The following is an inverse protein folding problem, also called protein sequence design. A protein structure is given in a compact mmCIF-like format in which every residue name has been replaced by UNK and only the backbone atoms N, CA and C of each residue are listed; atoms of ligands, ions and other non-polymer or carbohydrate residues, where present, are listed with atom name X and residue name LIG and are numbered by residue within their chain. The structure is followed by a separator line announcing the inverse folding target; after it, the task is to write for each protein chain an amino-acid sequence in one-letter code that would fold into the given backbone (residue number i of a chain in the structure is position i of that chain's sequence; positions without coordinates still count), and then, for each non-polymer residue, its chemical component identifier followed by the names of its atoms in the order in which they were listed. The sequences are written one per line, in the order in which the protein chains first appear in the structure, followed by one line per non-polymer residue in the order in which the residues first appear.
data_IF_961833061750
#
_entry.id   IF_961833061750
#
_cell.length_a   1.000
_cell.length_b   1.000
_cell.length_c   1.000
_cell.angle_alpha   90.00
_cell.angle_beta   90.00
_cell.angle_gamma   90.00
#
_symmetry.space_group_name_H-M   'P 1'
#
loop_
_entity.id
_entity.type
_entity.pdbx_description
1 polymer ?
#
# COMPACT_ATOMS: atom_id res chain seq x y z
N UNK A 1 -5.30 -10.84 -8.51
CA UNK A 1 -4.88 -12.35 -9.01
C UNK A 1 -4.07 -11.49 -10.61
N UNK A 2 -4.36 -10.70 -11.24
CA UNK A 2 -3.72 -10.03 -12.31
C UNK A 2 -2.74 -9.22 -11.89
N UNK A 3 -2.45 -8.62 -10.57
CA UNK A 3 -1.47 -7.70 -9.61
C UNK A 3 -0.39 -8.52 -9.82
N UNK A 4 -0.86 -9.84 -8.68
CA UNK A 4 -0.22 -10.59 -8.18
C UNK A 4 1.03 -11.40 -8.96
N UNK A 5 0.06 -12.00 -10.05
CA UNK A 5 0.50 -12.52 -11.62
C UNK A 5 1.54 -12.18 -12.05
N UNK A 6 1.45 -10.85 -12.92
CA UNK A 6 1.70 -9.84 -12.75
C UNK A 6 3.56 -9.62 -13.14
N UNK A 7 3.23 -9.41 -11.60
CA UNK A 7 4.15 -8.85 -10.67
C UNK A 7 4.91 -9.59 -10.15
N UNK A 8 4.35 -11.09 -10.05
CA UNK A 8 4.78 -12.52 -9.32
C UNK A 8 5.36 -11.81 -7.39
N UNK A 9 4.34 -11.17 -7.21
CA UNK A 9 4.33 -10.50 -6.22
C UNK A 9 3.48 -11.47 -5.19
N UNK A 10 3.80 -11.30 -3.46
CA UNK A 10 2.96 -12.53 -2.90
C UNK A 10 1.46 -12.18 -2.12
N UNK A 11 1.64 -10.48 -2.42
CA UNK A 11 0.61 -9.79 -2.43
C UNK A 11 0.40 -8.60 -2.72
N UNK A 12 -0.87 -7.93 -2.97
CA UNK A 12 -1.08 -6.50 -3.69
C UNK A 12 -1.70 -5.83 -2.64
N UNK A 13 -1.50 -4.73 -3.08
CA UNK A 13 -2.69 -3.75 -2.58
C UNK A 13 -2.84 -2.40 -3.27
N UNK A 14 -4.08 -1.27 -2.58
CA UNK A 14 -3.89 0.00 -3.31
C UNK A 14 -3.48 1.30 -2.45
N UNK A 15 -3.04 2.16 -3.69
CA UNK A 15 -2.16 3.29 -2.92
C UNK A 15 -3.02 4.27 -3.87
N UNK A 16 -3.31 5.31 -3.49
CA UNK A 16 -3.96 7.11 -4.75
C UNK A 16 -3.39 7.75 -4.02
N UNK A 17 -2.70 8.89 -5.08
CA UNK A 17 -1.97 10.23 -5.08
C UNK A 17 -2.67 11.29 -3.55
N UNK A 18 -1.80 11.37 -2.89
CA UNK A 18 -1.79 12.07 -2.22
C UNK A 18 -1.76 14.09 -2.36
N UNK A 19 -3.11 14.66 -2.39
CA UNK A 19 -3.41 15.95 -3.26
C UNK A 19 -3.41 17.28 -2.29
N UNK A 20 -3.20 16.79 -0.81
CA UNK A 20 -3.05 17.93 0.38
C UNK A 20 -1.94 17.96 1.09
N UNK A 21 -0.97 18.68 1.65
CA UNK A 21 -0.58 18.34 2.66
C UNK A 21 -0.59 18.28 3.81
N UNK A 22 -1.85 17.95 4.56
CA UNK A 22 -2.44 18.08 5.61
C UNK A 22 -2.52 16.52 5.76
N UNK A 23 -3.21 15.62 4.71
CA UNK A 23 -3.16 14.56 4.71
C UNK A 23 -1.71 13.67 4.92
N UNK A 24 -0.82 14.61 4.04
CA UNK A 24 0.65 14.07 4.00
C UNK A 24 0.98 13.92 5.50
N UNK A 25 0.94 15.11 6.04
CA UNK A 25 1.46 15.57 7.63
C UNK A 25 0.81 14.42 8.75
N UNK A 26 -0.28 14.04 8.38
CA UNK A 26 -1.26 13.14 8.90
C UNK A 26 -0.72 11.86 9.60
N UNK A 27 -0.67 11.68 10.74
CA UNK A 27 0.19 10.53 11.07
C UNK A 27 -0.90 8.70 10.63
N UNK A 28 -1.92 9.45 10.63
CA UNK A 28 -3.83 8.47 10.79
C UNK A 28 -3.40 8.16 9.33
N UNK A 29 -2.77 8.63 8.23
CA UNK A 29 -2.88 8.76 6.83
C UNK A 29 -1.32 7.63 6.64
N UNK A 30 -1.20 6.56 6.00
CA UNK A 30 -0.88 5.76 6.20
C UNK A 30 0.30 6.39 4.89
N UNK A 31 1.54 6.69 4.50
CA UNK A 31 2.20 6.81 3.52
C UNK A 31 3.20 5.46 2.95
N UNK A 32 2.96 5.19 1.39
CA UNK A 32 4.09 4.36 0.66
C UNK A 32 4.39 4.82 0.20
N UNK A 33 5.52 4.45 -0.20
CA UNK A 33 6.63 4.74 -1.67
C UNK A 33 7.04 3.51 -2.18
N UNK A 34 6.86 3.05 -3.59
CA UNK A 34 7.39 2.48 -4.07
C UNK A 34 8.10 2.30 -5.06
N UNK A 35 8.63 1.42 -6.19
CA UNK A 35 9.90 1.63 -6.95
C UNK A 35 9.31 1.66 -8.36
N UNK A 36 10.35 1.77 -9.31
CA UNK A 36 9.94 1.77 -10.58
C UNK A 36 8.94 0.79 -11.31
N UNK A 37 8.95 -0.60 -10.65
CA UNK A 37 8.06 -1.97 -10.79
C UNK A 37 7.22 -1.65 -10.58
N UNK A 38 6.97 -0.73 -9.37
CA UNK A 38 5.23 -0.63 -8.67
C UNK A 38 5.45 -1.53 -7.34
N UNK A 39 7.01 -1.96 -7.08
CA UNK A 39 6.88 -2.49 -5.57
C UNK A 39 6.82 -1.53 -4.31
N UNK A 40 5.87 -1.99 -3.04
CA UNK A 40 6.52 -1.76 -1.97
C UNK A 40 7.98 -1.21 -1.73
N UNK A 41 8.80 -0.05 -1.14
CA UNK A 41 9.41 0.18 -0.88
C UNK A 41 9.66 -0.05 0.79
N UNK A 42 8.58 1.11 1.68
CA UNK A 42 8.14 0.92 2.68
C UNK A 42 6.61 1.78 3.09
N UNK A 43 6.38 1.62 4.41
CA UNK A 43 4.83 2.19 4.40
C UNK A 43 5.21 2.92 5.86
N UNK A 44 4.90 3.86 6.12
CA UNK A 44 5.01 4.90 7.33
C UNK A 44 4.05 5.88 7.25
N UNK A 45 3.69 5.88 8.91
CA UNK A 45 2.55 6.91 9.04
C UNK A 45 3.58 8.37 9.01
N UNK A 46 4.62 8.18 9.18
CA UNK A 46 5.54 9.57 9.03
C UNK A 46 5.45 10.02 7.68
N UNK A 47 5.94 11.34 7.26
CA UNK A 47 5.53 11.60 5.84
C UNK A 47 6.99 11.37 4.91
N UNK A 48 6.92 10.36 4.23
CA UNK A 48 7.37 9.81 3.68
C UNK A 48 7.34 9.60 1.95
N UNK A 49 7.88 10.06 0.63
CA UNK A 49 9.54 10.26 1.03
C UNK A 49 9.38 12.11 1.40
N UNK A 50 10.39 11.92 2.15
CA UNK A 50 10.68 13.75 2.69
C UNK A 50 10.84 14.83 1.48
N UNK A 51 10.07 15.39 1.71
CA UNK A 51 10.17 16.86 0.36
C UNK A 51 10.57 17.58 0.87
N UNK A 52 12.05 17.60 0.40
CA UNK A 52 13.65 18.52 0.92
C UNK A 52 12.92 19.72 -0.03
N UNK A 53 12.21 20.37 -0.85
CA UNK A 53 11.77 21.55 -0.86
C UNK A 53 10.74 22.13 -0.19
N UNK A 54 9.30 21.55 -0.76
CA UNK A 54 8.07 21.72 -0.02
C UNK A 54 6.98 20.85 -0.79
N UNK A 55 5.58 21.11 -0.77
CA UNK A 55 4.56 19.88 -0.46
C UNK A 55 4.26 20.38 -2.03
N UNK A 56 4.32 21.93 -2.08
CA UNK A 56 3.21 22.64 -3.42
C UNK A 56 4.70 22.11 -4.64
N UNK A 57 5.51 22.51 -3.97
CA UNK A 57 7.03 22.13 -5.62
C UNK A 57 7.10 20.86 -5.96
N UNK A 58 6.47 19.81 -5.14
CA UNK A 58 5.97 18.12 -5.39
C UNK A 58 5.02 18.43 -6.79
N UNK A 59 3.92 19.10 -6.41
CA UNK A 59 2.56 19.03 -6.86
C UNK A 59 3.05 19.75 -8.79
N UNK A 60 4.08 20.88 -8.80
CA UNK A 60 4.26 21.53 -9.51
C UNK A 60 4.90 20.16 -10.57
N UNK A 61 5.82 19.58 -10.04
CA UNK A 61 6.55 19.09 -11.10
C UNK A 61 5.70 17.98 -11.10
N UNK A 62 4.44 17.77 -10.88
CA UNK A 62 3.58 16.22 -10.83
C UNK A 62 4.42 15.11 -10.21
N UNK A 63 4.89 15.71 -9.39
CA UNK A 63 5.69 14.54 -7.98
C UNK A 63 5.21 13.70 -7.65
N UNK A 64 4.54 12.29 -7.65
CA UNK A 64 3.22 12.13 -6.89
C UNK A 64 3.84 11.36 -5.46
N UNK A 65 2.89 11.83 -4.11
CA UNK A 65 2.76 11.11 -3.05
C UNK A 65 1.97 10.27 -2.65
N UNK A 66 2.01 8.95 -2.22
CA UNK A 66 1.10 7.91 -2.35
C UNK A 66 0.49 8.22 -0.60
N UNK A 67 -0.96 7.47 -0.91
CA UNK A 67 -1.49 7.88 0.41
C UNK A 67 -1.78 5.46 0.27
N UNK A 68 -1.70 4.92 1.22
CA UNK A 68 -2.07 3.28 1.25
C UNK A 68 -3.21 3.32 1.49
N UNK A 69 -4.27 2.48 1.17
CA UNK A 69 -5.57 2.44 1.00
C UNK A 69 -5.10 0.36 1.43
N UNK A 70 -5.56 1.00 2.86
CA UNK A 70 -5.59 -0.75 3.48
C UNK A 70 -6.42 -1.94 2.85
N UNK A 71 -6.24 -1.86 1.77
CA UNK A 71 -6.76 -3.18 0.91
C UNK A 71 -5.88 -4.89 0.37
N UNK A 72 -6.03 -5.73 0.62
CA UNK A 72 -5.21 -6.43 0.44
C UNK A 72 -5.39 -7.50 -0.65
N UNK A 73 -4.68 -8.55 -1.27
CA UNK A 73 -5.29 -9.14 -2.39
C UNK A 73 -3.68 -10.29 -1.71
N UNK A 74 -3.93 -11.41 -1.61
CA UNK A 74 -3.33 -12.42 -1.38
C UNK A 74 -3.35 -13.65 -2.34
N UNK A 75 -2.12 -14.48 -2.06
CA UNK A 75 -2.51 -15.76 -2.49
C UNK A 75 -2.70 -16.61 -1.37
N UNK A 76 -2.79 -18.09 -1.89
CA UNK A 76 -3.58 -18.64 -0.28
C UNK A 76 -2.12 -19.28 0.09
N UNK A 77 -1.10 -19.29 -0.90
CA UNK A 77 0.14 -20.38 0.07
C UNK A 77 0.82 -18.81 0.67
N UNK A 78 0.66 -17.65 0.23
CA UNK A 78 1.51 -16.57 1.17
C UNK A 78 0.90 -15.98 2.26
N UNK A 79 -0.53 -16.41 2.01
CA UNK A 79 -1.44 -16.16 3.31
C UNK A 79 -0.96 -17.53 4.59
N UNK A 80 -0.92 -18.78 4.29
CA UNK A 80 -0.40 -19.24 4.87
C UNK A 80 1.11 -19.18 5.89
N UNK A 81 1.80 -18.94 4.50
CA UNK A 81 3.57 -18.24 5.44
C UNK A 81 3.34 -17.11 6.07
N UNK A 82 2.43 -15.95 5.79
CA UNK A 82 2.78 -14.79 6.43
C UNK A 82 1.99 -15.29 7.92
N UNK A 83 1.07 -15.89 8.24
CA UNK A 83 0.02 -16.01 9.64
C UNK A 83 1.67 -16.76 10.41
N UNK A 84 2.64 -17.49 9.95
CA UNK A 84 3.60 -18.41 10.36
C UNK A 84 4.55 -17.19 10.60
N UNK A 85 4.73 -15.95 10.47
CA UNK A 85 5.88 -14.73 10.49
C UNK A 85 5.81 -14.56 12.05
N UNK A 86 6.90 -14.20 12.49
CA UNK A 86 6.33 -13.56 13.60
C UNK A 86 6.26 -12.28 13.98
N UNK A 87 5.95 -11.35 14.82
CA UNK A 87 5.39 -10.00 14.85
C UNK A 87 7.03 -9.58 14.68
N UNK A 88 7.21 -8.46 13.69
CA UNK A 88 8.67 -8.09 13.32
C UNK A 88 8.31 -6.64 14.14
N UNK A 89 9.66 -5.98 14.41
CA UNK A 89 10.10 -4.67 15.13
C UNK A 89 9.70 -3.45 14.66
N UNK A 90 9.43 -3.68 13.23
CA UNK A 90 8.98 -2.02 12.12
C UNK A 90 7.53 -2.09 12.29
N UNK A 91 6.77 -3.38 12.30
CA UNK A 91 5.22 -3.61 12.31
C UNK A 91 5.17 -3.40 13.70
N UNK A 92 5.38 -3.78 14.76
CA UNK A 92 5.49 -3.36 16.41
C UNK A 92 5.64 -1.24 16.32
N UNK A 93 6.56 -0.95 15.59
CA UNK A 93 6.75 0.23 15.99
C UNK A 93 5.97 1.22 14.93
N UNK A 94 5.82 0.74 13.93
CA UNK A 94 4.82 1.94 13.34
C UNK A 94 2.81 1.36 13.29
N UNK A 95 2.93 0.29 13.80
CA UNK A 95 1.49 -0.35 14.32
C UNK A 95 0.76 -0.59 12.86
N UNK A 96 1.59 -1.21 11.64
CA UNK A 96 1.43 -1.71 10.49
C UNK A 96 1.77 -2.84 10.28
N UNK A 97 1.23 -3.51 10.23
CA UNK A 97 0.99 -4.79 10.24
C UNK A 97 1.18 -5.72 8.59
N UNK A 98 1.36 -4.79 7.69
CA UNK A 98 2.29 -4.99 6.07
C UNK A 98 3.12 -5.17 6.33
N UNK A 99 4.03 -4.40 7.34
CA UNK A 99 5.37 -4.51 7.52
C UNK A 99 6.18 -5.59 7.67
N UNK A 100 5.16 -6.49 7.97
CA UNK A 100 5.73 -7.97 8.63
C UNK A 100 6.19 -8.42 7.33
N UNK A 101 5.56 -8.10 6.01
CA UNK A 101 5.94 -8.89 4.80
C UNK A 101 6.84 -8.56 4.48
N UNK A 102 7.42 -6.94 3.99
CA UNK A 102 8.74 -6.67 4.15
C UNK A 102 10.15 -6.92 4.61
N UNK A 103 9.55 -7.19 6.13
CA UNK A 103 10.54 -7.81 7.02
C UNK A 103 11.28 -8.91 6.81
N UNK A 104 10.19 -9.47 5.99
CA UNK A 104 10.23 -10.99 5.55
C UNK A 104 11.04 -10.76 4.43
N UNK A 105 11.51 -10.53 3.79
CA UNK A 105 11.92 -10.14 2.08
C UNK A 105 10.75 -10.53 1.13
N UNK A 106 9.54 -10.58 1.42
CA UNK A 106 8.38 -10.51 0.60
C UNK A 106 7.74 -8.89 -0.19
N UNK A 107 7.37 -9.91 -1.37
CA UNK A 107 7.58 -8.40 -2.27
C UNK A 107 5.66 -8.23 -2.25
N UNK A 108 5.26 -6.74 -2.15
CA UNK A 108 4.04 -6.04 -1.91
C UNK A 108 3.84 -5.61 -3.09
N UNK A 109 2.50 -5.59 -4.54
CA UNK A 109 2.68 -4.59 -5.29
C UNK A 109 1.80 -3.90 -5.11
N UNK A 110 1.99 -2.62 -5.49
CA UNK A 110 1.13 -1.38 -5.01
C UNK A 110 0.61 -1.03 -6.46
N UNK A 111 -1.03 -1.19 -6.74
CA UNK A 111 -1.83 -0.91 -7.58
C UNK A 111 -2.74 0.46 -7.24
N UNK A 112 -2.28 1.41 -8.21
CA UNK A 112 -2.66 2.97 -8.08
C UNK A 112 -3.77 2.99 -8.82
N UNK A 113 -5.02 3.78 -7.81
CA UNK A 113 -6.00 4.11 -8.09
C UNK A 113 -6.64 5.40 -7.65
N UNK A 114 -7.18 6.28 -8.84
CA UNK A 114 -7.46 7.53 -8.74
C UNK A 114 -8.98 7.97 -7.63
N UNK A 115 -9.53 6.65 -7.12
CA UNK A 115 -10.62 6.56 -6.55
C UNK A 115 -10.08 6.30 -4.92
N UNK A 116 -10.13 8.06 -4.40
CA UNK A 116 -10.04 8.84 -3.30
C UNK A 116 -11.07 7.93 -2.45
N UNK A 117 -12.71 7.91 -3.12
CA UNK A 117 -13.50 7.44 -2.21
C UNK A 117 -14.02 6.00 -1.66
N UNK A 118 -13.08 5.66 -2.39
CA UNK A 118 -13.31 4.36 -1.75
C UNK A 118 -13.19 3.97 -0.20
N UNK A 119 -13.92 3.75 0.13
CA UNK A 119 -14.34 3.21 1.61
C UNK A 119 -14.81 1.49 1.51
N UNK A 120 -14.41 0.59 2.27
CA UNK A 120 -14.33 -0.51 2.41
C UNK A 120 -14.82 -0.70 3.51
N UNK A 121 -16.34 -0.48 3.56
CA UNK A 121 -17.24 -0.71 4.75
C UNK A 121 -17.94 -1.34 4.66
N UNK A 122 -18.60 -2.01 3.61
CA UNK A 122 -19.43 -3.04 3.22
C UNK A 122 -19.21 -3.88 2.45
N UNK A 123 -20.41 -4.74 2.74
CA UNK A 123 -19.83 -6.17 1.10
C UNK A 123 -19.65 -5.33 -0.27
N UNK A 124 -20.65 -4.62 -0.64
CA UNK A 124 -21.23 -3.40 -2.20
C UNK A 124 -19.65 -3.24 -2.07
N UNK A 125 -19.03 -2.36 -0.97
CA UNK A 125 -17.68 -1.48 -1.19
C UNK A 125 -16.40 -2.40 -1.87
N UNK A 126 -16.50 -3.62 -1.15
CA UNK A 126 -15.60 -4.87 -1.33
C UNK A 126 -15.58 -5.27 -2.65
N UNK A 127 -16.79 -5.59 -3.49
CA UNK A 127 -17.08 -5.70 -4.62
C UNK A 127 -16.90 -5.20 -5.53
N UNK A 128 -16.76 -3.53 -5.44
CA UNK A 128 -16.11 -2.33 -6.29
C UNK A 128 -14.76 -2.25 -6.61
N UNK A 129 -14.19 -2.57 -5.28
CA UNK A 129 -12.54 -2.48 -5.38
C UNK A 129 -11.85 -4.30 -5.64
N UNK A 130 -12.89 -5.22 -5.98
CA UNK A 130 -12.49 -6.61 -6.09
C UNK A 130 -11.67 -6.64 -7.53
N UNK A 131 -12.02 -5.74 -8.65
CA UNK A 131 -11.09 -5.54 -9.85
C UNK A 131 -10.24 -5.38 -9.80
N UNK A 132 -9.55 -4.41 -8.63
CA UNK A 132 -7.99 -3.83 -8.53
C UNK A 132 -7.52 -4.84 -8.15
N UNK A 133 -7.89 -5.67 -6.86
CA UNK A 133 -7.17 -6.49 -6.12
C UNK A 133 -6.83 -7.74 -6.37
N UNK A 134 -8.20 -8.24 -6.97
CA UNK A 134 -7.83 -9.73 -7.12
C UNK A 134 -7.19 -10.51 -6.68
N UNK A 135 -7.50 -10.86 -5.89
CA UNK A 135 -6.70 -12.51 -5.47
C UNK A 135 -6.96 -13.37 -6.01
N UNK A 136 -6.30 -13.99 -7.11
CA UNK A 136 -6.60 -14.90 -7.34
C UNK A 136 -6.68 -16.25 -6.71
N UNK A 137 -7.61 -16.51 -7.40
CA UNK A 137 -7.92 -18.13 -6.41
C UNK A 137 -8.23 -17.88 -4.68
N UNK A 138 -8.75 -16.07 -4.36
CA UNK A 138 -9.91 -16.14 -3.66
C UNK A 138 -10.84 -17.01 -3.97
#
# INVERSE_FOLDING_TARGET
AEAIEKTKSDMSTLATPIDCSEDFQDSNVVKVVRDVNGFAMYFSRAPIPYPRDDFDALEKKALPLFRHLGIYGYTAEFLRSFTSFPTGDLEQIEKLEQLRALENGRRIAVVLTDELSIGVDTPEDLKRVAPFLIADGA
#
